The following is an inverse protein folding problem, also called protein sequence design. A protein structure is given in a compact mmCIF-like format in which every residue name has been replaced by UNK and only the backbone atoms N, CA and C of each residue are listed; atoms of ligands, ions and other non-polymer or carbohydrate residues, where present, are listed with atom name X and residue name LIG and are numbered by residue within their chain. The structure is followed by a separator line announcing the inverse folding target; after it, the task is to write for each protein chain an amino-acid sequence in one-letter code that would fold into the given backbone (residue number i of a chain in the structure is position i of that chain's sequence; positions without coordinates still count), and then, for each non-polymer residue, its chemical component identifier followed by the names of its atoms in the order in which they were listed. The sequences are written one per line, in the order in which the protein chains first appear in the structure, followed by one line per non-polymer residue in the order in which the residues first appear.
data_IF_281890795823
#
_entry.id   IF_281890795823
#
_cell.length_a   1.000
_cell.length_b   1.000
_cell.length_c   1.000
_cell.angle_alpha   90.00
_cell.angle_beta   90.00
_cell.angle_gamma   90.00
#
_symmetry.space_group_name_H-M   'P 1'
#
loop_
_entity.id
_entity.type
_entity.pdbx_description
1 polymer ?
#
# COMPACT_ATOMS: atom_id res chain seq x y z
N UNK A 1 -30.40 1.91 -15.18
CA UNK A 1 -30.57 2.54 -13.68
C UNK A 1 -29.47 1.80 -13.06
N UNK A 2 -27.82 1.50 -13.21
CA UNK A 2 -27.05 0.73 -11.98
C UNK A 2 -26.33 1.48 -10.94
N UNK A 3 -26.53 0.95 -10.02
CA UNK A 3 -26.58 1.14 -8.71
C UNK A 3 -25.34 0.21 -7.99
N UNK A 4 -24.69 0.90 -7.30
CA UNK A 4 -22.83 0.37 -6.70
C UNK A 4 -23.31 1.20 -5.68
N UNK A 5 -23.36 -0.07 -4.29
CA UNK A 5 -22.79 0.64 -2.83
C UNK A 5 -21.66 -0.54 -2.32
N UNK A 6 -20.59 0.14 -2.04
CA UNK A 6 -19.73 -0.52 -1.25
C UNK A 6 -19.20 0.05 0.18
N UNK A 7 -19.07 -0.63 0.73
CA UNK A 7 -18.47 -0.73 2.41
C UNK A 7 -17.21 -0.77 3.15
N UNK A 8 -16.20 -0.85 3.78
CA UNK A 8 -15.28 -1.53 4.49
C UNK A 8 -15.28 -0.86 5.37
N UNK A 9 -14.85 -1.46 6.69
CA UNK A 9 -14.37 -1.02 7.96
C UNK A 9 -13.44 -2.05 8.52
N UNK A 10 -12.16 -1.19 8.87
CA UNK A 10 -11.32 -1.40 9.95
C UNK A 10 -10.57 -0.82 10.90
N UNK A 11 -10.73 -1.74 11.89
CA UNK A 11 -10.24 -1.07 13.17
C UNK A 11 -9.01 -2.58 13.89
N UNK A 12 -8.60 -1.34 14.08
CA UNK A 12 -7.22 -1.86 14.81
C UNK A 12 -6.69 -0.67 16.54
N UNK A 13 -6.43 -1.69 17.48
CA UNK A 13 -6.27 -0.69 18.85
C UNK A 13 -5.23 -2.00 19.34
N UNK A 14 -4.60 -1.16 20.30
CA UNK A 14 -3.55 -2.15 21.10
C UNK A 14 -2.61 -1.13 21.98
N UNK A 15 -1.45 -2.06 22.47
CA UNK A 15 -0.75 -1.58 23.12
C UNK A 15 1.00 -2.13 22.88
N UNK A 16 1.63 -1.38 22.73
CA UNK A 16 2.81 -1.55 22.43
C UNK A 16 4.10 -1.34 23.81
N UNK A 17 4.57 -1.94 24.07
CA UNK A 17 5.71 -1.85 24.87
C UNK A 17 7.17 -1.80 24.06
N UNK A 18 7.96 -0.63 24.23
CA UNK A 18 8.99 -0.45 23.38
C UNK A 18 10.08 -0.98 24.61
N UNK A 19 11.52 -1.05 24.15
CA UNK A 19 12.25 -1.77 24.69
C UNK A 19 12.98 -0.71 25.38
N UNK A 20 12.49 0.66 25.27
CA UNK A 20 13.28 1.85 26.51
C UNK A 20 12.08 2.01 27.10
N UNK A 21 10.98 0.92 27.70
CA UNK A 21 10.15 0.98 28.46
C UNK A 21 8.48 1.88 27.97
N UNK A 22 8.88 2.38 27.03
CA UNK A 22 7.63 3.30 26.78
C UNK A 22 6.73 2.96 26.22
N UNK A 23 5.48 2.99 26.62
CA UNK A 23 4.11 2.15 26.70
C UNK A 23 3.15 3.41 25.78
N UNK A 24 3.10 2.77 24.36
CA UNK A 24 2.63 3.43 23.18
C UNK A 24 1.14 2.71 23.54
N UNK A 25 0.09 3.46 23.06
CA UNK A 25 -1.73 2.78 22.36
C UNK A 25 -2.07 3.55 21.75
N UNK A 26 -2.63 2.67 20.66
CA UNK A 26 -3.00 3.09 19.76
C UNK A 26 -4.50 2.56 19.19
N UNK A 27 -5.37 3.42 18.28
CA UNK A 27 -6.72 3.15 18.43
C UNK A 27 -7.09 3.95 16.89
N UNK A 28 -7.09 2.99 15.81
CA UNK A 28 -7.42 3.55 14.50
C UNK A 28 -8.74 2.79 13.83
N UNK A 29 -9.29 3.64 13.20
CA UNK A 29 -10.44 3.03 12.42
C UNK A 29 -10.75 3.92 11.38
N UNK A 30 -10.83 2.60 10.49
CA UNK A 30 -11.24 3.45 9.04
C UNK A 30 -12.56 2.96 8.16
N UNK A 31 -12.89 4.00 8.03
CA UNK A 31 -14.09 3.47 6.95
C UNK A 31 -14.23 4.62 6.41
N UNK A 32 -14.44 3.16 5.03
CA UNK A 32 -14.68 3.78 3.44
C UNK A 32 -16.28 3.54 2.86
N UNK A 33 -16.58 4.43 1.68
CA UNK A 33 -17.81 3.93 1.41
C UNK A 33 -17.34 4.40 0.02
N UNK A 34 -18.59 3.71 -0.97
CA UNK A 34 -18.53 4.02 -2.32
C UNK A 34 -20.05 4.31 -2.73
N UNK A 35 -20.78 5.02 -3.16
CA UNK A 35 -21.60 5.27 -3.78
C UNK A 35 -21.88 5.61 -5.21
N UNK A 36 -22.12 4.84 -6.58
CA UNK A 36 -22.16 5.08 -7.34
C UNK A 36 -23.84 5.04 -8.42
N UNK A 37 -24.29 5.63 -9.04
CA UNK A 37 -25.67 5.79 -9.29
C UNK A 37 -25.27 6.20 -11.20
N UNK A 38 -25.89 5.32 -12.12
CA UNK A 38 -25.65 6.21 -13.41
C UNK A 38 -26.89 4.87 -13.98
N UNK A 39 -27.74 6.35 -15.22
CA UNK A 39 -28.89 6.41 -15.95
C UNK A 39 -28.50 5.88 -17.71
N UNK A 40 -28.01 4.88 -18.05
CA UNK A 40 -27.81 4.59 -18.82
C UNK A 40 -28.23 3.20 -19.81
N UNK A 41 -28.32 2.90 -21.12
CA UNK A 41 -28.72 1.78 -20.90
C UNK A 41 -27.30 0.58 -21.64
N UNK A 42 -27.54 -0.40 -20.94
CA UNK A 42 -26.70 -1.66 -21.17
C UNK A 42 -25.66 -1.39 -22.27
N UNK A 43 -24.46 -1.03 -22.06
CA UNK A 43 -23.29 -1.26 -22.90
C UNK A 43 -22.68 -2.51 -22.45
N UNK A 44 -22.94 -3.75 -23.18
CA UNK A 44 -22.27 -5.30 -22.61
C UNK A 44 -21.03 -5.18 -23.21
N UNK A 45 -20.12 -5.07 -22.02
CA UNK A 45 -18.89 -5.03 -21.80
C UNK A 45 -18.75 -6.61 -22.12
N UNK A 46 -18.42 -7.34 -23.12
CA UNK A 46 -17.99 -8.66 -23.56
C UNK A 46 -16.70 -8.35 -23.43
N UNK A 47 -16.21 -8.84 -22.07
CA UNK A 47 -14.66 -9.30 -21.98
C UNK A 47 -14.30 -8.86 -19.98
N UNK A 48 -14.46 -9.29 -19.48
CA UNK A 48 -14.05 -9.73 -18.39
C UNK A 48 -12.32 -10.83 -18.68
N UNK A 49 -12.08 -10.03 -19.59
CA UNK A 49 -10.12 -10.92 -19.45
C UNK A 49 -9.79 -10.11 -18.03
N UNK A 50 -9.69 -10.98 -17.53
CA UNK A 50 -9.32 -10.99 -16.06
C UNK A 50 -8.14 -9.49 -16.08
N UNK A 51 -8.13 -8.34 -15.61
CA UNK A 51 -7.83 -6.89 -15.56
C UNK A 51 -6.34 -7.65 -14.85
N UNK A 52 -5.12 -7.21 -15.94
CA UNK A 52 -4.13 -7.98 -15.40
C UNK A 52 -4.29 -6.79 -13.56
N UNK A 53 -3.77 -7.47 -12.82
CA UNK A 53 -3.44 -6.93 -11.70
C UNK A 53 -2.16 -7.20 -11.12
N UNK A 54 -1.01 -6.01 -10.62
CA UNK A 54 -0.11 -6.34 -9.52
C UNK A 54 -0.32 -5.79 -8.35
N UNK A 55 0.38 -5.93 -7.36
CA UNK A 55 0.27 -6.41 -5.53
C UNK A 55 1.32 -5.28 -4.88
N UNK A 56 1.34 -3.96 -4.95
CA UNK A 56 2.08 -3.22 -4.15
C UNK A 56 1.83 -3.25 -3.09
N UNK A 57 2.62 -3.64 -1.83
CA UNK A 57 2.29 -3.20 -0.76
C UNK A 57 2.32 -1.82 -0.36
N UNK A 58 1.36 -1.13 -0.18
CA UNK A 58 1.23 0.36 0.30
C UNK A 58 1.29 0.92 2.12
N UNK A 59 2.22 1.67 1.89
CA UNK A 59 2.09 2.72 3.37
C UNK A 59 1.36 4.45 3.22
N UNK A 60 0.64 4.55 3.99
CA UNK A 60 -0.19 5.47 4.21
C UNK A 60 0.21 6.42 5.07
N UNK A 61 1.28 7.45 5.59
CA UNK A 61 1.23 8.24 6.58
C UNK A 61 0.93 9.10 6.69
N UNK A 62 -0.14 9.57 5.64
CA UNK A 62 -1.00 11.08 5.82
C UNK A 62 -2.12 10.86 7.33
N UNK A 63 -2.37 9.61 7.13
CA UNK A 63 -3.58 9.24 8.24
C UNK A 63 -4.99 9.02 7.46
N UNK A 64 -5.87 8.75 8.21
CA UNK A 64 -7.22 8.45 7.51
C UNK A 64 -7.47 7.52 5.90
N UNK A 65 -7.91 7.69 5.21
CA UNK A 65 -8.34 7.00 3.87
C UNK A 65 -7.45 6.90 3.16
N UNK A 66 -6.58 5.70 2.58
CA UNK A 66 -6.00 5.54 1.35
C UNK A 66 -6.83 5.74 0.01
N UNK A 67 -6.10 6.56 -0.90
CA UNK A 67 -6.61 7.05 -2.11
C UNK A 67 -5.76 6.72 -3.23
N UNK A 68 -6.18 6.42 -4.34
CA UNK A 68 -5.06 6.35 -5.40
C UNK A 68 -4.76 7.63 -6.29
N UNK A 69 -3.74 7.85 -7.07
CA UNK A 69 -3.55 9.10 -8.11
C UNK A 69 -4.94 9.00 -9.15
N UNK A 70 -5.02 10.05 -9.68
CA UNK A 70 -6.45 9.69 -10.63
C UNK A 70 -4.92 9.71 -12.05
N UNK A 71 -3.73 10.26 -12.46
CA UNK A 71 -2.88 10.33 -12.88
C UNK A 71 -2.46 9.35 -12.96
N UNK A 72 -2.35 8.06 -14.03
CA UNK A 72 -1.31 7.30 -13.85
C UNK A 72 0.25 7.33 -14.34
N UNK A 73 1.66 6.81 -13.97
CA UNK A 73 2.67 6.71 -14.58
C UNK A 73 3.44 5.77 -14.76
N UNK A 74 4.18 5.98 -15.43
CA UNK A 74 5.33 5.25 -16.61
C UNK A 74 6.00 4.03 -15.40
N UNK A 75 5.81 2.79 -14.91
CA UNK A 75 6.75 2.28 -14.13
C UNK A 75 6.58 0.50 -14.31
N UNK A 76 7.82 0.20 -14.41
CA UNK A 76 7.65 -1.32 -15.16
C UNK A 76 7.50 -2.44 -13.41
N UNK A 77 6.29 -2.55 -13.39
CA UNK A 77 5.91 -2.44 -12.13
C UNK A 77 5.47 -4.66 -11.97
N UNK A 78 5.94 -5.18 -13.32
CA UNK A 78 5.82 -7.26 -13.26
C UNK A 78 6.97 -7.31 -14.01
N UNK A 79 8.45 -6.15 -14.18
CA UNK A 79 9.69 -6.24 -14.41
C UNK A 79 9.95 -7.04 -15.68
N UNK A 80 9.43 -6.84 -16.83
CA UNK A 80 9.43 -7.39 -18.26
C UNK A 80 10.16 -6.76 -19.31
N UNK A 81 10.77 -5.26 -18.63
CA UNK A 81 11.58 -4.89 -19.12
C UNK A 81 10.51 -2.97 -20.09
N UNK A 82 8.88 -3.62 -19.83
CA UNK A 82 8.58 -2.58 -20.70
C UNK A 82 7.73 -1.78 -19.03
N UNK A 83 7.06 -0.92 -19.40
CA UNK A 83 6.18 0.39 -18.59
C UNK A 83 4.97 -0.01 -18.79
N UNK A 84 4.16 0.06 -17.20
CA UNK A 84 2.79 0.27 -17.67
C UNK A 84 2.62 1.43 -16.71
N UNK A 85 1.33 1.88 -17.24
CA UNK A 85 0.56 3.25 -16.85
C UNK A 85 0.25 2.98 -15.30
N UNK A 86 0.43 3.14 -14.04
CA UNK A 86 0.27 2.70 -12.73
C UNK A 86 -0.01 3.84 -11.88
N UNK A 87 -1.40 4.08 -10.97
CA UNK A 87 -1.80 4.47 -10.24
C UNK A 87 -0.60 4.44 -9.13
N UNK A 88 -0.64 6.18 -8.30
CA UNK A 88 0.30 5.51 -7.09
C UNK A 88 -0.46 5.90 -5.94
N UNK A 89 -0.12 5.85 -4.63
CA UNK A 89 -0.85 6.14 -3.47
C UNK A 89 -0.85 8.37 -3.12
N UNK A 90 -2.13 8.27 -3.44
CA UNK A 90 -2.33 10.08 -3.56
C UNK A 90 -1.95 10.31 -1.84
N UNK A 91 -1.46 11.96 -1.95
CA UNK A 91 -0.96 12.54 -0.78
C UNK A 91 0.13 11.35 0.31
N UNK A 92 0.39 11.31 1.25
CA UNK A 92 1.58 11.48 2.12
C UNK A 92 1.23 9.64 2.22
N UNK A 93 2.12 9.32 1.20
CA UNK A 93 1.98 7.82 0.72
C UNK A 93 3.15 7.28 -0.25
N UNK A 94 3.39 6.08 -0.55
CA UNK A 94 3.65 5.31 -1.28
C UNK A 94 3.78 4.32 -1.55
N UNK A 95 4.27 3.29 -2.10
CA UNK A 95 4.80 1.93 -2.28
C UNK A 95 6.21 1.57 -1.18
N UNK A 96 5.87 0.57 -0.18
CA UNK A 96 7.46 -0.18 0.23
C UNK A 96 7.73 -0.40 -0.21
N UNK A 97 9.48 -0.56 -0.74
CA UNK A 97 10.42 -0.49 -1.59
C UNK A 97 11.58 -0.63 -0.73
N UNK A 98 12.91 -1.81 -1.25
CA UNK A 98 13.83 -2.06 -0.95
C UNK A 98 14.96 -2.08 -1.94
N UNK A 99 15.92 -1.17 -1.87
CA UNK A 99 16.61 -0.86 -3.46
C UNK A 99 17.27 -2.48 -3.37
N UNK A 100 17.32 -3.48 -4.06
CA UNK A 100 17.85 -4.70 -3.77
C UNK A 100 19.39 -4.39 -4.79
N UNK A 101 19.53 -3.50 -5.85
CA UNK A 101 20.71 -3.89 -6.76
C UNK A 101 21.35 -2.62 -6.48
N UNK A 102 21.54 -1.67 -5.33
CA UNK A 102 22.37 -1.06 -4.61
C UNK A 102 22.37 0.06 -5.44
N UNK A 103 22.03 0.47 -6.52
CA UNK A 103 22.07 1.60 -7.70
C UNK A 103 21.22 2.81 -6.78
N UNK A 104 20.87 3.12 -6.06
CA UNK A 104 19.93 4.38 -4.93
C UNK A 104 19.00 4.63 -6.03
N UNK A 105 18.02 3.75 -6.79
CA UNK A 105 16.65 3.69 -7.30
C UNK A 105 16.02 3.31 -7.02
N UNK A 106 14.79 2.62 -7.27
CA UNK A 106 14.01 2.15 -7.05
C UNK A 106 12.97 2.36 -8.74
N UNK A 107 13.77 0.78 -9.93
CA UNK A 107 13.54 1.34 -11.30
C UNK A 107 12.38 0.34 -11.97
N UNK A 108 11.63 -1.16 -10.95
CA UNK A 108 11.12 -1.94 -10.97
C UNK A 108 10.50 -2.57 -10.00
N UNK A 109 9.42 -3.73 -10.26
CA UNK A 109 8.40 -4.31 -9.42
C UNK A 109 9.75 -5.57 -8.61
N UNK A 110 10.83 -5.94 -9.06
CA UNK A 110 11.93 -6.47 -8.30
C UNK A 110 12.09 -6.02 -7.03
N UNK A 111 11.86 -4.33 -6.84
CA UNK A 111 12.32 -4.10 -5.96
C UNK A 111 11.21 -3.18 -5.23
N UNK A 112 10.25 -3.71 -5.15
CA UNK A 112 9.09 -3.36 -4.53
C UNK A 112 8.39 -4.75 -3.80
N UNK A 113 7.60 -4.89 -2.53
CA UNK A 113 7.04 -5.86 -2.09
C UNK A 113 5.58 -6.08 -2.65
N UNK A 114 5.52 -7.11 -3.05
CA UNK A 114 4.25 -8.47 -3.90
C UNK A 114 4.35 -8.57 -5.27
N UNK A 115 4.70 -7.67 -6.14
CA UNK A 115 4.28 -7.83 -7.07
C UNK A 115 5.13 -9.05 -8.22
N UNK A 116 6.15 -9.62 -7.46
CA UNK A 116 6.76 -10.67 -8.05
C UNK A 116 5.85 -12.03 -7.36
N UNK A 117 5.09 -11.86 -6.55
CA UNK A 117 4.93 -13.07 -5.31
C UNK A 117 3.35 -13.13 -5.03
N UNK A 118 2.79 -11.91 -5.28
CA UNK A 118 1.44 -11.35 -5.13
C UNK A 118 0.80 -12.07 -3.76
N UNK A 119 2.00 -11.68 -3.04
CA UNK A 119 2.04 -11.22 -1.50
C UNK A 119 2.99 -10.69 -0.80
N UNK A 120 2.36 -9.02 -0.31
CA UNK A 120 3.50 -8.29 -0.32
C UNK A 120 3.65 -8.04 1.26
N UNK A 121 2.84 -8.62 2.20
CA UNK A 121 2.93 -8.99 3.37
C UNK A 121 4.15 -10.27 3.69
N UNK A 122 3.58 -11.42 3.26
CA UNK A 122 4.50 -12.71 3.06
C UNK A 122 5.59 -12.17 2.64
N UNK A 123 5.97 -11.46 1.52
CA UNK A 123 7.65 -10.75 1.01
C UNK A 123 8.45 -10.28 1.94
N UNK A 124 7.73 -9.05 2.27
CA UNK A 124 8.23 -8.75 4.04
C UNK A 124 8.84 -9.33 5.41
N UNK A 125 7.75 -10.45 5.43
CA UNK A 125 7.85 -11.13 6.46
C UNK A 125 9.04 -12.21 6.60
N UNK A 126 9.75 -12.50 5.56
CA UNK A 126 10.64 -12.75 5.45
C UNK A 126 12.17 -12.56 5.88
N UNK A 127 11.94 -10.85 6.46
CA UNK A 127 13.55 -10.05 6.95
C UNK A 127 12.70 -10.17 8.38
N UNK A 128 11.70 -10.33 9.06
CA UNK A 128 11.43 -10.74 10.70
C UNK A 128 12.10 -11.57 10.92
N UNK A 129 13.79 -11.29 11.45
CA UNK A 129 15.18 -12.16 11.91
C UNK A 129 14.58 -12.67 13.12
N UNK A 130 13.77 -11.81 14.36
CA UNK A 130 13.63 -12.52 15.63
C UNK A 130 12.33 -12.89 15.61
N UNK A 131 11.25 -12.88 14.28
CA UNK A 131 10.21 -13.28 14.54
C UNK A 131 9.25 -12.91 15.78
N UNK A 132 9.37 -11.62 15.98
CA UNK A 132 8.37 -10.89 16.23
C UNK A 132 7.28 -10.38 16.06
N UNK A 133 6.93 -10.61 14.93
CA UNK A 133 5.69 -10.00 14.04
C UNK A 133 5.80 -8.82 13.38
N UNK A 134 6.95 -7.88 14.11
CA UNK A 134 7.39 -6.40 13.21
C UNK A 134 8.16 -6.53 12.30
N UNK A 135 8.39 -5.52 11.85
CA UNK A 135 9.53 -5.42 10.87
C UNK A 135 10.17 -3.74 11.56
N UNK A 136 11.29 -4.56 12.52
CA UNK A 136 11.49 -2.70 13.12
C UNK A 136 13.14 -2.94 13.35
N UNK A 137 13.57 -1.59 13.86
CA UNK A 137 15.44 -1.72 14.19
C UNK A 137 16.17 -2.80 14.80
N UNK A 138 15.47 -3.94 15.19
CA UNK A 138 15.76 -5.32 15.36
C UNK A 138 16.30 -5.99 14.22
N UNK A 139 15.74 -5.76 12.64
CA UNK A 139 15.61 -6.19 11.76
C UNK A 139 16.86 -5.30 11.06
N UNK A 140 18.06 -5.77 10.43
CA UNK A 140 18.52 -4.88 9.01
C UNK A 140 18.38 -4.72 8.16
N UNK A 141 17.02 -5.32 7.84
CA UNK A 141 16.44 -4.47 6.67
C UNK A 141 15.85 -3.40 6.77
N UNK A 142 15.42 -2.77 8.21
CA UNK A 142 14.56 -1.66 8.80
C UNK A 142 15.06 -0.26 7.86
N UNK A 143 16.37 -0.20 8.48
CA UNK A 143 17.37 1.03 7.71
C UNK A 143 17.14 0.70 6.68
N UNK A 144 17.03 0.32 5.69
CA UNK A 144 16.95 0.43 3.98
C UNK A 144 15.85 0.28 3.49
N UNK A 145 14.24 0.03 3.92
CA UNK A 145 13.16 0.35 3.42
C UNK A 145 13.12 1.50 3.09
N UNK A 146 12.45 1.78 1.65
CA UNK A 146 11.91 2.87 1.43
C UNK A 146 10.50 3.19 1.07
N UNK A 147 10.21 4.21 0.84
CA UNK A 147 8.56 4.49 0.62
C UNK A 147 9.10 5.61 -0.66
N UNK A 148 8.60 4.70 -1.87
CA UNK A 148 8.55 5.30 -3.50
C UNK A 148 6.78 5.54 -3.64
N UNK A 149 7.34 7.25 -3.74
CA UNK A 149 6.18 7.62 -4.97
C UNK A 149 6.87 8.32 -5.68
N UNK A 150 5.39 8.89 -6.94
CA UNK A 150 6.01 9.66 -7.75
C UNK A 150 5.04 10.82 -7.66
N UNK A 151 5.38 12.37 -7.83
CA UNK A 151 4.39 13.31 -7.45
C UNK A 151 3.66 13.63 -8.55
N UNK A 152 2.59 14.52 -9.00
CA UNK A 152 1.56 14.63 -9.55
C UNK A 152 2.63 15.46 -10.87
N UNK A 153 3.97 15.65 -10.50
CA UNK A 153 4.63 16.60 -12.19
C UNK A 153 5.59 15.06 -12.70
N UNK A 154 5.30 14.17 -12.13
CA UNK A 154 5.78 12.91 -12.57
C UNK A 154 7.09 12.45 -11.88
N UNK A 155 7.26 13.48 -11.15
CA UNK A 155 9.19 13.44 -10.51
C UNK A 155 8.92 12.27 -9.23
N UNK A 156 10.33 11.21 -9.09
CA UNK A 156 9.84 10.13 -7.98
C UNK A 156 10.66 10.76 -7.08
N UNK A 157 9.87 10.73 -6.00
CA UNK A 157 10.11 10.82 -4.68
C UNK A 157 10.60 9.45 -3.83
N UNK A 158 11.46 9.33 -3.17
CA UNK A 158 12.30 8.02 -2.36
C UNK A 158 12.32 8.85 -1.04
N UNK A 159 11.54 8.14 -0.08
CA UNK A 159 11.93 8.99 1.09
C UNK A 159 12.11 7.47 2.01
N UNK A 160 12.92 7.25 3.26
CA UNK A 160 13.51 6.24 4.10
C UNK A 160 12.08 6.39 5.06
N UNK A 161 11.72 5.32 5.41
CA UNK A 161 11.02 4.67 6.76
C UNK A 161 11.40 5.38 7.99
N UNK A 162 12.75 6.20 8.34
CA UNK A 162 12.87 6.86 8.97
C UNK A 162 13.08 8.42 9.21
N UNK A 163 12.56 9.30 7.79
CA UNK A 163 12.32 10.40 7.54
C UNK A 163 11.06 10.13 7.99
N UNK A 164 9.93 9.39 7.43
CA UNK A 164 8.64 9.52 7.37
C UNK A 164 8.33 9.12 8.37
N UNK A 165 8.86 9.03 9.95
CA UNK A 165 8.67 8.99 10.95
C UNK A 165 8.17 7.79 11.76
N UNK A 166 8.13 6.64 10.97
CA UNK A 166 8.17 5.34 11.28
C UNK A 166 9.04 4.67 11.89
N UNK A 167 8.35 3.68 12.87
CA UNK A 167 9.48 3.03 13.90
C UNK A 167 8.80 1.70 13.74
N UNK A 168 8.09 1.16 13.49
CA UNK A 168 7.78 -0.21 13.17
C UNK A 168 7.00 -1.14 12.59
N UNK A 169 7.09 -1.71 11.20
CA UNK A 169 5.78 -1.99 10.63
C UNK A 169 5.31 -3.39 10.69
N UNK A 170 4.12 -3.42 11.30
CA UNK A 170 3.10 -4.83 11.36
C UNK A 170 2.96 -5.94 10.45
N UNK A 171 3.34 -6.81 10.54
CA UNK A 171 3.41 -7.90 9.60
C UNK A 171 1.51 -8.42 9.87
N UNK A 172 0.87 -8.45 10.90
CA UNK A 172 -0.33 -9.45 10.97
C UNK A 172 -1.18 -7.89 10.22
N UNK A 173 -2.06 -8.81 9.49
CA UNK A 173 -2.91 -8.02 8.83
C UNK A 173 -4.15 -8.81 8.74
N UNK A 174 -5.41 -8.14 8.00
CA UNK A 174 -6.72 -8.27 7.82
C UNK A 174 -7.02 -8.37 6.72
N UNK A 175 -8.77 -8.93 5.64
CA UNK A 175 -9.07 -8.77 4.81
C UNK A 175 -9.53 -7.53 5.30
N UNK A 176 -9.38 -6.61 4.09
CA UNK A 176 -10.07 -4.96 3.94
C UNK A 176 -10.59 -5.07 2.26
N UNK A 177 -11.51 -5.78 1.89
CA UNK A 177 -11.75 -5.32 0.19
C UNK A 177 -12.54 -4.61 0.15
N UNK A 178 -11.88 -3.36 -1.00
CA UNK A 178 -12.74 -2.16 -1.36
C UNK A 178 -12.03 -2.15 -2.54
N UNK A 179 -12.85 -1.52 -3.58
CA UNK A 179 -12.30 -1.04 -5.04
C UNK A 179 -11.98 0.78 -4.62
N UNK A 180 -11.23 0.58 -5.64
CA UNK A 180 -11.33 2.29 -6.02
C UNK A 180 -11.46 2.22 -7.23
N UNK A 181 -12.58 2.76 -8.09
CA UNK A 181 -13.32 3.10 -9.00
C UNK A 181 -13.30 4.57 -9.84
N UNK A 182 -13.44 4.60 -10.92
CA UNK A 182 -13.39 5.89 -11.47
C UNK A 182 -15.06 6.06 -12.68
N UNK A 183 -15.66 6.24 -12.12
CA UNK A 183 -16.90 5.71 -12.52
C UNK A 183 -16.92 4.34 -12.56
N UNK A 184 -17.10 3.43 -13.42
CA UNK A 184 -17.12 1.79 -13.38
C UNK A 184 -15.94 1.07 -13.75
N UNK A 185 -14.86 2.43 -14.03
CA UNK A 185 -13.62 1.87 -14.30
C UNK A 185 -12.78 1.31 -12.94
N UNK A 186 -12.19 0.02 -12.64
CA UNK A 186 -10.62 -0.18 -11.66
C UNK A 186 -9.81 -0.27 -12.00
N UNK A 187 -9.49 0.84 -10.56
CA UNK A 187 -7.79 1.56 -10.43
C UNK A 187 -7.21 0.84 -9.61
N UNK A 188 -7.93 0.03 -8.74
CA UNK A 188 -7.27 -1.09 -8.22
C UNK A 188 -8.25 -2.17 -6.73
N UNK A 189 -7.55 -2.71 -6.49
CA UNK A 189 -8.54 -3.06 -5.08
C UNK A 189 -7.87 -3.49 -4.24
N UNK A 190 -8.06 -3.25 -2.63
CA UNK A 190 -7.50 -3.16 -1.80
C UNK A 190 -7.94 -4.37 -1.37
N UNK A 191 -6.72 -5.27 -0.60
CA UNK A 191 -7.41 -6.92 -0.07
C UNK A 191 -6.88 -6.87 1.34
N UNK A 192 -6.26 -6.21 2.20
CA UNK A 192 -5.41 -6.10 3.19
C UNK A 192 -4.92 -5.54 3.82
N UNK A 193 -5.22 -4.40 4.92
CA UNK A 193 -4.90 -3.80 6.12
C UNK A 193 -4.03 -4.57 6.84
N UNK A 194 -2.91 -3.96 7.23
CA UNK A 194 -2.33 -3.84 8.44
C UNK A 194 -1.72 -2.16 9.26
N UNK A 195 -1.03 -2.07 10.10
CA UNK A 195 -0.66 -0.65 10.99
C UNK A 195 0.67 -0.92 11.10
N UNK A 196 1.08 0.57 11.20
CA UNK A 196 2.78 1.01 11.45
C UNK A 196 2.35 1.75 12.62
N UNK A 197 3.67 1.65 13.74
CA UNK A 197 3.74 2.97 14.70
C UNK A 197 4.92 3.75 14.03
N UNK A 198 4.69 4.83 14.65
CA UNK A 198 5.70 5.91 14.35
C UNK A 198 6.16 6.28 15.84
N UNK A 199 7.41 6.74 15.35
CA UNK A 199 8.25 7.25 16.68
C UNK A 199 7.76 8.22 17.39
N UNK A 200 6.82 8.73 16.97
CA UNK A 200 6.03 9.57 18.49
C UNK A 200 4.84 9.15 19.00
N UNK A 201 4.89 7.66 18.60
CA UNK A 201 3.52 6.86 19.00
C UNK A 201 2.25 7.14 19.03
N UNK A 202 2.11 7.88 17.39
CA UNK A 202 0.93 7.91 16.58
C UNK A 202 1.02 6.33 15.87
N UNK A 203 0.27 5.50 15.22
CA UNK A 203 0.16 4.44 14.57
C UNK A 203 -0.63 5.18 13.12
N UNK A 204 0.05 4.48 11.53
CA UNK A 204 -0.50 4.81 10.55
C UNK A 204 -0.74 3.36 9.85
N UNK A 205 -1.26 3.24 8.26
CA UNK A 205 -1.63 2.10 7.97
C UNK A 205 -1.02 1.51 6.46
N UNK A 206 -0.69 -0.01 6.53
CA UNK A 206 -0.23 -0.49 5.44
C UNK A 206 -1.60 -1.35 4.53
N UNK A 207 -0.87 -1.03 3.33
CA UNK A 207 -2.55 -1.76 2.40
C UNK A 207 -1.88 -2.65 1.63
N UNK A 208 -2.09 -3.62 1.31
CA UNK A 208 -2.12 -5.08 -0.22
C UNK A 208 -3.19 -4.20 -0.98
N UNK A 209 -2.61 -4.07 -2.12
CA UNK A 209 -3.35 -3.08 -3.21
C UNK A 209 -2.95 -3.63 -4.55
N UNK A 210 -4.05 -4.44 -5.00
CA UNK A 210 -3.78 -4.80 -6.46
C UNK A 210 -4.50 -3.96 -7.27
N UNK A 211 -3.02 -3.17 -8.07
CA UNK A 211 -3.49 -2.00 -8.80
C UNK A 211 -3.87 -2.70 -10.53
N UNK A 212 -4.62 -2.04 -11.08
CA UNK A 212 -5.34 -2.44 -12.24
C UNK A 212 -4.46 -1.47 -13.32
N UNK A 213 -4.02 -2.54 -14.66
CA UNK A 213 -2.74 -1.78 -15.35
C UNK A 213 -3.76 -1.80 -16.48
#
# INVERSE_FOLDING_TARGET
MYAEEEQMNFTASGTVQTQDGRSISFDMQLLMQRSYYESSSFSLRIGDAAQQTMDPLAINIGGGAVDLTQNKFAFDLDADGSTEEISFISGQGGFLALDRNGDGAINDGTELFGPQTGDGFRDLSVYDLDKNGWIDENDPVFGKLKIFNMTEDGNTVLMSLGEAGVGALCLQNVDTEFSFKQGQDLQGQMRKSSIFLKKDGTAGMLHHIDLAL
#
